data_IF_064878774800
#
_entry.id   IF_064878774800
#
_cell.length_a   1.000
_cell.length_b   1.000
_cell.length_c   1.000
_cell.angle_alpha   90.00
_cell.angle_beta   90.00
_cell.angle_gamma   90.00
#
_symmetry.space_group_name_H-M   'P 1'
#
loop_
_entity.id
_entity.type
_entity.pdbx_description
1 polymer ?
#
# COMPACT_ATOMS: atom_id res chain seq x y z
N UNK A 1 14.35 -20.29 -7.44
CA UNK A 1 14.61 -21.84 -7.37
C UNK A 1 13.44 -22.85 -8.35
N UNK A 2 12.88 -23.83 -8.93
CA UNK A 2 12.49 -24.37 -9.28
C UNK A 2 10.91 -25.02 -8.11
N UNK A 3 11.62 -25.18 -6.94
CA UNK A 3 10.62 -25.58 -5.63
C UNK A 3 10.98 -24.43 -4.54
N UNK A 4 10.13 -24.32 -3.54
CA UNK A 4 9.73 -23.89 -2.52
C UNK A 4 9.67 -24.50 -1.18
N UNK A 5 9.68 -25.72 -1.41
CA UNK A 5 9.56 -27.03 -0.43
C UNK A 5 10.73 -28.08 -0.90
N UNK A 6 10.97 -28.58 0.25
CA UNK A 6 11.50 -30.06 0.46
C UNK A 6 10.89 -31.08 1.56
N UNK A 7 10.44 -32.09 1.23
CA UNK A 7 10.08 -32.85 2.28
C UNK A 7 9.18 -31.61 3.30
N UNK A 8 9.47 -32.15 4.04
CA UNK A 8 8.48 -31.04 5.68
C UNK A 8 9.45 -29.67 5.28
N UNK A 9 10.08 -29.22 4.78
CA UNK A 9 11.03 -27.91 4.79
C UNK A 9 10.69 -27.36 3.89
N UNK A 10 10.32 -25.97 4.50
CA UNK A 10 9.75 -24.90 3.29
C UNK A 10 10.20 -23.71 3.75
N UNK A 11 10.65 -22.87 2.37
CA UNK A 11 10.86 -21.41 2.49
C UNK A 11 10.00 -20.38 2.53
N UNK A 12 10.53 -19.51 3.34
CA UNK A 12 9.35 -18.72 3.50
C UNK A 12 10.07 -17.14 3.72
N UNK A 13 9.15 -15.75 3.29
CA UNK A 13 9.97 -14.36 3.22
C UNK A 13 11.01 -14.97 1.99
N UNK A 14 11.79 -13.85 2.94
CA UNK A 14 13.02 -13.51 2.50
C UNK A 14 13.75 -14.20 2.04
N UNK A 15 13.92 -15.49 2.84
CA UNK A 15 14.68 -17.02 2.21
C UNK A 15 14.17 -17.93 1.25
N UNK A 16 13.27 -17.50 1.03
CA UNK A 16 12.06 -17.68 -0.69
C UNK A 16 12.39 -17.02 -1.92
N UNK A 17 12.06 -15.76 -1.36
CA UNK A 17 11.66 -14.82 -2.56
C UNK A 17 11.72 -13.82 -1.92
N UNK A 18 13.03 -13.00 -2.02
CA UNK A 18 13.28 -11.61 -1.45
C UNK A 18 12.54 -10.49 -2.93
N UNK A 19 12.20 -9.35 -2.30
CA UNK A 19 11.35 -8.86 -3.25
C UNK A 19 12.03 -7.40 -3.06
N UNK A 20 12.72 -6.69 -4.01
CA UNK A 20 14.09 -6.14 -3.86
C UNK A 20 13.47 -4.68 -3.43
N UNK A 21 14.23 -4.68 -2.08
CA UNK A 21 14.37 -3.31 -2.14
C UNK A 21 13.46 -1.64 -2.11
N UNK A 22 12.05 -2.22 -2.10
CA UNK A 22 10.91 -1.12 -1.45
C UNK A 22 10.95 -1.44 0.24
N UNK A 23 11.41 -0.67 1.08
CA UNK A 23 10.99 -0.92 2.12
C UNK A 23 9.80 -1.18 2.69
N UNK A 24 9.13 -2.63 3.53
CA UNK A 24 8.31 -3.07 4.05
C UNK A 24 7.47 -4.01 3.57
N UNK A 25 7.74 -4.24 1.91
CA UNK A 25 7.24 -4.80 1.07
C UNK A 25 7.71 -6.58 1.34
N UNK A 26 9.10 -6.93 1.74
CA UNK A 26 9.46 -8.04 2.06
C UNK A 26 9.01 -8.91 3.20
N UNK A 27 8.66 -7.93 4.38
CA UNK A 27 8.17 -7.73 5.85
C UNK A 27 6.98 -8.14 5.87
N UNK A 28 6.09 -7.87 5.01
CA UNK A 28 4.56 -7.80 5.04
C UNK A 28 4.22 -9.17 3.81
N UNK A 29 5.16 -9.40 3.33
CA UNK A 29 4.83 -10.51 2.35
C UNK A 29 4.84 -11.80 2.84
N UNK A 30 6.70 -11.85 3.87
CA UNK A 30 6.82 -13.04 4.49
C UNK A 30 5.13 -13.09 5.49
N UNK A 31 4.87 -12.48 6.36
CA UNK A 31 3.61 -12.39 7.22
C UNK A 31 2.41 -12.96 6.55
N UNK A 32 2.24 -12.39 5.55
CA UNK A 32 1.16 -12.93 4.35
C UNK A 32 1.21 -14.57 4.04
N UNK A 33 2.74 -14.51 3.74
CA UNK A 33 2.77 -15.99 3.19
C UNK A 33 2.95 -16.82 4.44
N UNK A 34 3.73 -16.48 5.67
CA UNK A 34 3.01 -17.70 6.86
C UNK A 34 1.71 -17.89 7.68
N UNK A 35 0.75 -16.86 7.01
CA UNK A 35 -0.98 -16.89 7.10
C UNK A 35 -1.40 -18.20 6.79
N UNK A 36 -1.02 -18.24 4.74
CA UNK A 36 -1.46 -18.59 4.00
C UNK A 36 -0.51 -20.39 4.22
N UNK A 37 0.79 -20.19 4.37
CA UNK A 37 1.24 -21.93 5.22
C UNK A 37 -0.21 -22.23 6.34
N UNK A 38 0.02 -21.58 7.31
CA UNK A 38 -0.54 -22.04 8.08
C UNK A 38 -1.72 -22.76 7.80
N UNK A 39 -2.44 -21.48 7.29
CA UNK A 39 -4.14 -21.88 6.57
C UNK A 39 -4.16 -23.25 5.77
N UNK A 40 -3.25 -23.40 4.91
CA UNK A 40 -2.84 -24.90 4.21
C UNK A 40 -2.58 -26.23 5.05
N UNK A 41 -1.84 -25.86 6.22
CA UNK A 41 -1.16 -26.56 6.82
C UNK A 41 -2.78 -27.38 7.98
N UNK A 42 -3.44 -26.48 8.33
CA UNK A 42 -3.96 -26.84 8.93
C UNK A 42 -5.75 -27.91 8.22
N UNK A 43 -5.79 -27.53 7.10
CA UNK A 43 -6.54 -27.82 6.15
C UNK A 43 -6.74 -29.08 5.47
N UNK A 44 -5.00 -29.14 5.26
CA UNK A 44 -4.73 -30.46 4.27
C UNK A 44 -4.06 -31.80 4.88
N UNK A 45 -5.11 -32.78 4.72
CA UNK A 45 -4.78 -34.08 4.29
C UNK A 45 -3.23 -34.27 5.14
N UNK A 46 -1.85 -33.95 4.45
CA UNK A 46 -0.98 -34.34 4.43
C UNK A 46 -0.02 -33.15 4.18
N UNK A 47 0.95 -32.70 5.09
CA UNK A 47 2.34 -32.02 4.54
C UNK A 47 2.45 -31.92 3.43
N UNK A 48 2.54 -32.70 2.34
CA UNK A 48 2.74 -32.90 0.57
C UNK A 48 1.67 -31.61 0.19
N UNK A 49 0.60 -32.38 0.57
CA UNK A 49 -0.31 -31.33 -0.03
C UNK A 49 -0.69 -29.95 0.34
N UNK A 50 -0.80 -29.54 1.57
CA UNK A 50 -0.19 -28.15 1.60
C UNK A 50 0.56 -27.83 1.49
N UNK A 51 1.89 -28.32 1.26
CA UNK A 51 3.30 -27.45 0.70
C UNK A 51 2.71 -27.33 -0.91
N UNK A 52 2.27 -27.96 -1.25
CA UNK A 52 2.12 -27.93 -2.97
C UNK A 52 0.76 -26.98 -3.57
N UNK A 53 0.16 -26.96 -2.53
CA UNK A 53 -1.48 -25.82 -2.37
C UNK A 53 -0.53 -24.81 -2.00
N UNK A 54 0.12 -24.55 -1.41
CA UNK A 54 0.80 -23.23 -0.57
C UNK A 54 1.58 -22.25 -1.78
N UNK A 55 2.43 -23.37 -2.39
CA UNK A 55 3.61 -22.85 -3.36
C UNK A 55 2.48 -22.09 -5.19
N UNK A 56 1.53 -23.24 -4.94
CA UNK A 56 0.36 -22.78 -6.10
C UNK A 56 -0.36 -21.69 -6.19
N UNK A 57 -0.38 -21.41 -4.99
CA UNK A 57 -2.02 -20.01 -4.78
C UNK A 57 -0.58 -19.04 -4.74
N UNK A 58 0.93 -19.24 -3.58
CA UNK A 58 1.73 -17.69 -3.33
C UNK A 58 2.65 -17.76 -4.43
N UNK A 59 2.73 -18.27 -5.36
CA UNK A 59 3.87 -18.47 -6.47
C UNK A 59 3.31 -16.94 -6.76
N UNK A 60 2.01 -16.91 -8.04
CA UNK A 60 2.02 -15.70 -8.73
C UNK A 60 1.98 -14.52 -8.14
N UNK A 61 1.15 -14.31 -6.43
CA UNK A 61 1.67 -13.04 -5.71
C UNK A 61 2.79 -12.33 -5.43
N UNK A 62 3.97 -13.54 -5.48
CA UNK A 62 5.04 -13.06 -4.95
C UNK A 62 5.52 -12.77 -6.26
N UNK A 63 5.49 -13.42 -7.70
CA UNK A 63 6.39 -13.02 -8.85
C UNK A 63 5.93 -11.97 -9.87
N UNK A 64 4.65 -11.41 -9.17
CA UNK A 64 4.07 -10.07 -9.30
C UNK A 64 4.67 -9.11 -8.83
N UNK A 65 4.76 -9.52 -7.40
CA UNK A 65 5.35 -8.30 -6.27
C UNK A 65 6.62 -8.12 -6.82
N UNK A 66 7.70 -8.82 -7.47
CA UNK A 66 8.51 -9.04 -7.35
C UNK A 66 8.53 -8.23 -9.22
N UNK A 67 8.25 -8.63 -10.01
CA UNK A 67 8.05 -7.70 -11.09
C UNK A 67 7.43 -6.50 -11.06
N UNK A 68 6.71 -6.03 -10.02
CA UNK A 68 6.15 -4.63 -9.73
C UNK A 68 7.98 -4.26 -9.19
N UNK A 69 8.47 -4.68 -8.43
CA UNK A 69 9.39 -3.97 -7.85
C UNK A 69 10.46 -4.09 -8.13
N UNK A 70 10.98 -4.88 -9.43
CA UNK A 70 12.46 -4.54 -10.33
C UNK A 70 11.89 -3.66 -11.18
N UNK A 71 10.30 -3.10 -11.26
CA UNK A 71 9.91 -2.02 -12.25
C UNK A 71 10.45 -0.55 -11.56
N UNK A 72 10.09 -0.33 -10.35
CA UNK A 72 9.83 0.33 -9.57
C UNK A 72 11.67 0.83 -9.05
N UNK A 73 12.13 -0.54 -8.71
CA UNK A 73 14.05 -0.04 -8.55
C UNK A 73 14.76 0.51 -10.02
N UNK A 74 14.09 0.31 -11.02
CA UNK A 74 14.85 0.58 -12.43
C UNK A 74 14.38 2.37 -12.38
N UNK A 75 12.84 2.17 -12.50
CA UNK A 75 12.47 3.40 -12.22
C UNK A 75 13.26 4.75 -10.98
N UNK A 76 13.34 4.45 -10.06
CA UNK A 76 14.17 5.27 -8.77
C UNK A 76 15.71 5.07 -8.93
N UNK A 77 16.36 4.02 -9.74
CA UNK A 77 18.02 4.30 -10.03
C UNK A 77 18.21 4.26 -11.49
N UNK A 78 18.39 6.17 -11.40
CA UNK A 78 18.66 6.69 -12.51
C UNK A 78 19.85 6.41 -13.31
N UNK A 79 19.41 5.31 -14.14
CA UNK A 79 21.01 4.46 -15.29
C UNK A 79 21.05 5.19 -15.99
N UNK A 80 21.20 6.64 -16.08
CA UNK A 80 21.66 7.04 -17.13
C UNK A 80 22.56 8.85 -16.25
N UNK A 81 23.36 8.87 -16.98
CA UNK A 81 24.13 10.27 -16.79
C UNK A 81 23.50 11.50 -16.73
N UNK A 82 22.77 11.33 -17.83
CA UNK A 82 21.41 12.58 -18.15
C UNK A 82 20.58 13.35 -17.30
N UNK A 83 19.97 12.16 -16.51
CA UNK A 83 18.97 11.82 -15.88
C UNK A 83 19.31 12.15 -14.30
N UNK A 84 20.93 11.95 -14.17
CA UNK A 84 21.56 12.05 -12.58
C UNK A 84 21.79 14.03 -12.92
N UNK A 85 22.40 14.15 -13.90
CA UNK A 85 22.84 15.75 -14.21
C UNK A 85 21.50 16.54 -13.70
N UNK A 86 20.15 15.91 -14.63
CA UNK A 86 18.94 16.84 -15.00
C UNK A 86 18.27 16.88 -13.38
N UNK A 87 18.35 15.70 -12.55
CA UNK A 87 17.93 16.02 -11.01
C UNK A 87 19.20 16.84 -10.31
N UNK A 88 19.87 16.91 -10.59
CA UNK A 88 20.96 17.61 -9.67
C UNK A 88 20.88 19.31 -10.21
N UNK A 89 20.62 19.67 -11.58
CA UNK A 89 20.47 20.75 -12.09
C UNK A 89 18.82 21.49 -11.45
N UNK A 90 18.05 20.45 -11.62
CA UNK A 90 16.51 20.66 -10.88
C UNK A 90 16.37 21.14 -9.69
N UNK A 91 17.20 20.13 -8.19
CA UNK A 91 17.71 20.47 -6.88
C UNK A 91 18.38 22.04 -7.09
N UNK A 92 19.27 22.49 -7.56
CA UNK A 92 19.74 23.35 -7.71
C UNK A 92 18.98 24.76 -8.29
N UNK A 93 18.09 24.20 -8.95
CA UNK A 93 17.24 25.18 -9.44
C UNK A 93 16.43 25.29 -8.58
N UNK A 94 15.83 24.58 -8.29
CA UNK A 94 14.65 24.40 -6.68
C UNK A 94 14.85 25.18 -5.65
N UNK A 95 16.80 25.33 -5.29
CA UNK A 95 17.28 26.44 -4.49
C UNK A 95 17.30 27.69 -4.56
N UNK A 96 16.99 28.08 -5.88
CA UNK A 96 16.72 29.36 -6.31
C UNK A 96 15.08 30.45 -5.54
N UNK A 97 15.40 31.34 -5.01
CA UNK A 97 14.26 32.00 -3.91
C UNK A 97 13.05 32.19 -4.84
N UNK A 98 13.24 32.46 -6.30
CA UNK A 98 11.93 32.63 -7.03
C UNK A 98 11.06 31.46 -7.49
N UNK A 99 12.18 30.10 -7.30
CA UNK A 99 11.36 29.05 -7.64
C UNK A 99 10.39 28.28 -6.46
N UNK A 100 11.01 28.27 -5.13
CA UNK A 100 10.81 28.30 -3.89
C UNK A 100 9.53 28.64 -3.61
N UNK A 101 9.29 30.19 -4.18
CA UNK A 101 7.99 30.84 -3.80
C UNK A 101 7.28 30.32 -4.57
N UNK A 102 7.30 30.03 -5.65
CA UNK A 102 5.94 29.58 -6.80
C UNK A 102 5.78 28.06 -6.54
N UNK A 103 7.00 27.37 -6.28
CA UNK A 103 6.68 26.07 -5.11
C UNK A 103 5.71 25.81 -4.24
N UNK A 104 5.43 26.95 -3.29
CA UNK A 104 5.52 26.95 -1.80
C UNK A 104 4.43 27.38 -1.72
N UNK A 105 3.81 28.09 -3.42
CA UNK A 105 2.16 28.69 -3.38
C UNK A 105 1.25 27.46 -4.40
N UNK A 106 1.61 26.63 -4.28
CA UNK A 106 0.98 25.74 -5.24
C UNK A 106 0.59 24.36 -4.36
N UNK A 107 1.69 24.49 -3.23
CA UNK A 107 1.86 22.96 -2.09
C UNK A 107 1.22 23.72 -1.03
N UNK A 108 1.06 24.81 -0.69
CA UNK A 108 0.07 25.62 -0.28
C UNK A 108 -1.79 25.96 0.13
N UNK A 109 -1.85 25.26 -1.28
CA UNK A 109 -3.48 25.03 -1.89
C UNK A 109 -4.13 24.22 -0.92
N UNK A 110 -5.52 24.57 -0.20
CA UNK A 110 -6.95 23.75 0.11
C UNK A 110 -6.68 22.87 1.27
N UNK A 111 -5.93 23.27 2.53
CA UNK A 111 -6.41 22.45 3.93
C UNK A 111 -7.15 23.52 5.21
N UNK A 112 -7.41 24.46 4.66
CA UNK A 112 -8.33 25.26 5.75
C UNK A 112 -9.55 25.67 5.32
N UNK A 113 -9.89 25.59 4.23
CA UNK A 113 -11.22 25.52 3.43
C UNK A 113 -12.34 24.54 3.75
N UNK A 114 -11.55 23.54 3.73
CA UNK A 114 -12.27 22.02 3.88
C UNK A 114 -12.32 21.69 5.60
N UNK A 115 -11.63 22.02 6.45
CA UNK A 115 -12.12 22.06 7.73
C UNK A 115 -12.92 23.02 8.21
N UNK A 116 -13.24 24.36 7.80
CA UNK A 116 -14.24 24.77 8.37
C UNK A 116 -15.54 24.78 7.52
N UNK A 117 -15.32 24.17 6.51
CA UNK A 117 -17.24 23.53 5.73
C UNK A 117 -17.56 22.46 6.74
N UNK A 118 -16.54 21.56 7.08
CA UNK A 118 -16.80 20.03 8.29
C UNK A 118 -17.36 20.65 9.37
N UNK A 119 -17.04 22.01 10.00
CA UNK A 119 -16.83 22.22 11.14
C UNK A 119 -18.59 22.85 11.25
N UNK A 120 -18.76 23.60 9.89
CA UNK A 120 -20.09 24.27 9.88
C UNK A 120 -21.68 23.10 9.26
N UNK A 121 -21.16 22.05 9.12
CA UNK A 121 -21.98 20.90 8.80
C UNK A 121 -22.13 20.17 10.27
N UNK A 122 -21.39 20.05 10.98
CA UNK A 122 -21.65 19.88 12.40
C UNK A 122 -22.48 19.89 12.90
N UNK A 123 -23.38 21.27 12.84
CA UNK A 123 -24.26 21.68 14.00
C UNK A 123 -25.55 21.87 13.29
N UNK A 124 -26.10 20.44 13.03
CA UNK A 124 -27.28 20.16 12.22
C UNK A 124 -28.13 20.42 14.05
N UNK A 125 -29.44 21.15 14.23
CA UNK A 125 -30.40 21.15 15.45
C UNK A 125 -30.97 19.88 15.61
N UNK A 126 -30.88 19.47 17.11
CA UNK A 126 -31.43 18.27 17.55
C UNK A 126 -33.21 18.63 17.33
N UNK A 127 -33.83 17.68 16.57
CA UNK A 127 -35.32 16.92 16.84
C UNK A 127 -36.18 18.17 17.80
N UNK A 128 -37.01 18.34 17.11
CA UNK A 128 -38.43 18.56 17.27
C UNK A 128 -39.53 17.65 16.95
N UNK A 129 -39.97 16.96 17.81
CA UNK A 129 -41.52 16.33 17.88
C UNK A 129 -42.17 16.96 17.50
N UNK A 130 -43.48 16.67 16.68
CA UNK A 130 -44.18 16.61 16.49
C UNK A 130 -45.51 15.93 15.43
N UNK A 131 -45.63 15.22 16.63
CA UNK A 131 -47.15 14.63 16.63
C UNK A 131 -48.24 15.18 16.50
N UNK A 132 -48.94 14.55 15.22
CA UNK A 132 -50.62 15.09 14.91
C UNK A 132 -51.05 14.09 15.25
N UNK A 133 -51.66 13.67 16.08
CA UNK A 133 -52.76 12.72 16.47
C UNK A 133 -53.53 14.06 17.31
N UNK A 134 -54.47 14.91 17.36
CA UNK A 134 -55.89 15.34 17.93
C UNK A 134 -56.24 16.51 16.70
N UNK A 135 -57.42 15.77 15.92
CA UNK A 135 -58.54 16.65 15.52
C UNK A 135 -59.54 15.74 15.59
N UNK A 136 -60.35 16.11 16.60
CA UNK A 136 -62.01 15.72 16.84
C UNK A 136 -62.12 16.55 18.13
N UNK A 137 -63.52 16.85 17.84
CA UNK A 137 -64.39 18.19 18.57
C UNK A 137 -64.43 19.17 17.71
N UNK A 138 -65.81 19.76 17.15
CA UNK A 138 -66.48 20.75 17.14
C UNK A 138 -67.54 20.38 15.81
#
# INVERSE_FOLDING_TARGET
MPSWSKGRVVLLGDAGYAVSLLAGIGASLGIAGAYLLADQLTRARSIDDALVTYERLWRPVVEEKQRTGRGTARWFLPASRLQLRLRRAMLRLARLPVIGRYVATTLTGKSTSLIEKLRRTGDSPRLTSTDPSRKGDS
#
